data_IF_753129432735
#
_entry.id   IF_753129432735
#
_cell.length_a   1.000
_cell.length_b   1.000
_cell.length_c   1.000
_cell.angle_alpha   90.00
_cell.angle_beta   90.00
_cell.angle_gamma   90.00
#
_symmetry.space_group_name_H-M   'P 1'
#
loop_
_entity.id
_entity.type
_entity.pdbx_description
1 polymer ?
#
# COMPACT_ATOMS: atom_id res chain seq x y z
N UNK A 1 -10.93 -14.86 -15.51
CA UNK A 1 -10.07 -16.11 -16.15
C UNK A 1 -9.99 -16.88 -14.76
N UNK A 2 -9.80 -17.92 -15.35
CA UNK A 2 -8.59 -18.67 -13.76
C UNK A 2 -7.54 -18.21 -13.73
N UNK A 3 -6.97 -17.68 -12.53
CA UNK A 3 -5.75 -16.84 -11.46
C UNK A 3 -5.54 -17.94 -10.76
N UNK A 4 -3.82 -18.05 -10.13
CA UNK A 4 -3.36 -18.42 -9.40
C UNK A 4 -3.45 -18.05 -8.47
N UNK A 5 -3.86 -17.65 -7.26
CA UNK A 5 -3.88 -16.85 -5.83
C UNK A 5 -2.82 -17.88 -4.71
N UNK A 6 -1.66 -17.05 -4.23
CA UNK A 6 -1.40 -17.63 -3.09
C UNK A 6 -1.45 -16.92 -1.90
N UNK A 7 -2.16 -17.06 -0.59
CA UNK A 7 -2.12 -16.82 0.38
C UNK A 7 -1.95 -17.11 1.45
N UNK A 8 -0.87 -16.27 2.23
CA UNK A 8 0.00 -16.52 3.33
C UNK A 8 -0.50 -15.79 4.57
N UNK A 9 -1.29 -16.66 5.65
CA UNK A 9 -2.13 -16.21 6.83
C UNK A 9 -2.05 -16.72 8.06
N UNK A 10 -1.39 -16.07 8.84
CA UNK A 10 -0.97 -16.95 10.19
C UNK A 10 -2.21 -17.19 11.10
N UNK A 11 -3.24 -16.40 10.91
CA UNK A 11 -4.59 -16.68 11.75
C UNK A 11 -5.60 -17.17 11.13
N UNK A 12 -5.32 -17.52 9.69
CA UNK A 12 -6.32 -18.35 8.93
C UNK A 12 -8.03 -17.45 8.55
N UNK A 13 -8.06 -16.73 9.12
CA UNK A 13 -9.06 -15.62 8.98
C UNK A 13 -9.54 -15.36 8.13
N UNK A 14 -8.77 -14.78 7.02
CA UNK A 14 -8.66 -14.27 5.80
C UNK A 14 -8.26 -15.46 4.46
N UNK A 15 -7.56 -16.29 4.93
CA UNK A 15 -7.38 -17.23 4.06
C UNK A 15 -8.23 -18.04 3.76
N UNK A 16 -9.17 -18.90 4.77
CA UNK A 16 -10.38 -19.58 4.68
C UNK A 16 -11.59 -18.97 4.04
N UNK A 17 -11.97 -17.47 4.36
CA UNK A 17 -12.79 -16.35 3.75
C UNK A 17 -12.09 -16.41 2.11
N UNK A 18 -11.43 -16.16 1.90
CA UNK A 18 -10.74 -15.65 0.58
C UNK A 18 -10.57 -16.89 -0.55
N UNK A 19 -10.16 -18.39 0.11
CA UNK A 19 -10.50 -19.51 -0.53
C UNK A 19 -11.67 -19.91 -0.93
N UNK A 20 -12.83 -19.69 -0.57
CA UNK A 20 -13.97 -20.12 -0.75
C UNK A 20 -14.67 -19.40 -1.34
N UNK A 21 -14.70 -17.94 -1.74
CA UNK A 21 -15.08 -16.55 -2.63
C UNK A 21 -14.13 -16.99 -3.73
N UNK A 22 -12.98 -17.53 -3.79
CA UNK A 22 -11.73 -17.17 -5.37
C UNK A 22 -12.04 -19.01 -6.02
N UNK A 23 -12.15 -19.73 -4.99
CA UNK A 23 -12.36 -20.81 -5.45
C UNK A 23 -13.93 -21.12 -6.21
N UNK A 24 -14.96 -20.99 -5.72
CA UNK A 24 -16.19 -20.06 -6.22
C UNK A 24 -16.07 -19.57 -7.56
N UNK A 25 -15.27 -18.65 -7.80
CA UNK A 25 -15.12 -17.72 -8.89
C UNK A 25 -14.08 -18.49 -10.10
N UNK A 26 -13.92 -19.62 -9.60
CA UNK A 26 -13.03 -20.66 -10.59
C UNK A 26 -11.43 -20.49 -10.62
N UNK A 27 -10.89 -19.56 -9.54
CA UNK A 27 -9.65 -19.23 -9.98
C UNK A 27 -8.95 -20.99 -8.17
N UNK A 28 -7.44 -20.98 -8.53
CA UNK A 28 -6.34 -22.14 -8.10
C UNK A 28 -6.01 -21.32 -6.96
N UNK A 29 -6.31 -22.05 -5.76
CA UNK A 29 -6.05 -21.29 -4.23
C UNK A 29 -4.82 -22.42 -3.84
N UNK A 30 -3.54 -21.23 -3.50
CA UNK A 30 -2.91 -22.04 -2.61
C UNK A 30 -2.77 -21.13 -1.10
N UNK A 31 -2.88 -21.90 0.27
CA UNK A 31 -2.62 -21.24 1.25
C UNK A 31 -1.21 -21.85 2.24
N UNK A 32 -0.46 -20.99 2.43
CA UNK A 32 0.35 -20.78 3.46
C UNK A 32 0.53 -20.68 4.75
N UNK A 33 0.34 -21.35 5.73
CA UNK A 33 -0.14 -20.63 6.88
C UNK A 33 1.24 -19.87 8.58
N UNK A 34 2.10 -19.93 7.80
CA UNK A 34 2.90 -18.95 8.69
C UNK A 34 4.05 -18.46 7.54
N UNK A 35 5.13 -17.02 7.68
CA UNK A 35 6.21 -16.88 7.35
C UNK A 35 6.98 -17.88 6.78
N UNK A 36 7.45 -18.82 7.88
CA UNK A 36 8.33 -19.93 6.99
C UNK A 36 7.60 -21.12 5.78
N UNK A 37 6.32 -20.82 5.67
CA UNK A 37 5.69 -22.24 4.76
C UNK A 37 5.84 -21.07 3.71
N UNK A 38 5.24 -19.45 3.90
CA UNK A 38 5.44 -19.12 2.85
C UNK A 38 7.31 -18.66 1.99
N UNK A 39 7.86 -18.57 2.69
CA UNK A 39 9.06 -18.58 2.27
C UNK A 39 9.43 -19.69 1.57
N UNK A 40 9.01 -20.89 1.69
CA UNK A 40 9.06 -22.38 1.44
C UNK A 40 8.69 -22.48 0.01
N UNK A 41 7.56 -21.47 -0.65
CA UNK A 41 6.37 -21.52 -2.01
C UNK A 41 7.58 -21.33 -2.48
N UNK A 42 8.04 -22.45 -3.61
CA UNK A 42 9.30 -22.42 -4.70
C UNK A 42 8.25 -21.75 -5.79
N UNK A 43 8.93 -21.53 -7.06
CA UNK A 43 8.63 -20.61 -8.02
C UNK A 43 7.20 -19.74 -8.10
N UNK A 44 7.59 -18.73 -6.96
CA UNK A 44 6.55 -17.82 -6.91
C UNK A 44 5.82 -16.64 -8.22
N UNK A 45 6.57 -16.78 -9.09
CA UNK A 45 6.71 -16.51 -10.22
C UNK A 45 5.01 -16.69 -10.92
N UNK A 46 5.03 -18.12 -10.18
CA UNK A 46 3.68 -18.81 -10.90
C UNK A 46 1.94 -18.29 -10.57
N UNK A 47 2.62 -17.83 -9.44
CA UNK A 47 1.30 -16.86 -9.12
C UNK A 47 0.80 -15.63 -9.64
N UNK A 48 -0.38 -15.23 -10.15
CA UNK A 48 -0.80 -13.64 -10.38
C UNK A 48 -1.21 -12.62 -9.51
N UNK A 49 -1.35 -13.24 -8.50
CA UNK A 49 -1.52 -12.48 -7.30
C UNK A 49 -0.96 -13.24 -5.84
N UNK A 50 -0.36 -12.85 -5.20
CA UNK A 50 0.21 -13.27 -3.53
C UNK A 50 -0.43 -12.02 -2.56
N UNK A 51 -1.00 -12.73 -1.90
CA UNK A 51 -1.40 -11.87 0.03
C UNK A 51 -1.00 -12.31 0.89
N UNK A 52 -0.52 -11.56 1.91
CA UNK A 52 -0.02 -11.95 2.55
C UNK A 52 -1.18 -11.36 4.31
N UNK A 53 -0.89 -11.86 5.28
CA UNK A 53 -1.77 -11.24 6.70
C UNK A 53 -0.82 -11.52 7.45
N UNK A 54 0.30 -10.85 8.33
CA UNK A 54 1.10 -11.82 8.66
C UNK A 54 1.51 -11.08 10.27
N UNK A 55 1.17 -11.75 11.82
CA UNK A 55 2.35 -10.99 12.84
C UNK A 55 3.58 -11.02 12.23
N UNK A 56 4.42 -10.04 12.58
CA UNK A 56 5.78 -9.64 12.65
C UNK A 56 6.66 -9.14 14.21
N UNK A 57 7.38 -9.79 14.03
CA UNK A 57 8.36 -8.95 15.42
C UNK A 57 9.02 -8.56 14.59
N UNK A 58 9.30 -7.35 15.44
CA UNK A 58 10.31 -6.05 14.78
C UNK A 58 11.83 -6.62 15.29
N UNK A 59 12.03 -7.80 15.69
CA UNK A 59 13.40 -8.18 16.18
C UNK A 59 13.86 -9.11 14.95
N UNK A 60 13.66 -9.40 13.55
CA UNK A 60 14.09 -10.33 12.71
C UNK A 60 14.57 -9.18 11.81
N UNK A 61 15.71 -8.06 12.27
CA UNK A 61 15.97 -7.91 11.53
C UNK A 61 17.73 -7.88 11.69
N UNK A 62 18.21 -8.54 10.28
CA UNK A 62 19.45 -8.84 9.81
C UNK A 62 19.77 -7.30 8.77
N UNK A 63 20.86 -7.06 9.04
CA UNK A 63 21.89 -6.07 8.12
C UNK A 63 21.78 -6.49 6.69
N UNK A 64 20.37 -6.62 5.61
CA UNK A 64 20.63 -7.06 4.34
C UNK A 64 20.26 -6.12 3.33
N UNK A 65 21.23 -5.76 2.07
CA UNK A 65 21.37 -4.78 1.12
C UNK A 65 20.39 -6.41 0.13
N UNK A 66 19.31 -5.44 0.27
CA UNK A 66 18.78 -6.02 -1.36
C UNK A 66 17.83 -6.75 -1.00
N UNK A 67 16.38 -6.47 -1.68
CA UNK A 67 15.42 -7.94 -1.78
C UNK A 67 15.79 -9.24 -1.96
N UNK A 68 15.50 -10.04 -1.41
CA UNK A 68 15.60 -11.65 -1.72
C UNK A 68 14.51 -12.17 -3.04
N UNK A 69 15.05 -12.69 -3.45
CA UNK A 69 14.15 -12.57 -4.49
C UNK A 69 12.48 -13.30 -4.75
N UNK A 70 12.09 -13.40 -3.11
CA UNK A 70 10.30 -13.74 -3.00
C UNK A 70 10.15 -11.90 -2.69
N UNK A 71 10.14 -11.53 -3.97
CA UNK A 71 9.80 -10.11 -3.93
C UNK A 71 8.05 -9.90 -3.42
N UNK A 72 7.34 -10.80 -3.25
CA UNK A 72 5.92 -10.54 -2.53
C UNK A 72 6.02 -10.74 -1.07
N UNK A 73 6.55 -10.82 -0.15
CA UNK A 73 6.72 -10.90 1.09
C UNK A 73 6.45 -9.76 1.93
N UNK A 74 5.89 -9.13 2.46
CA UNK A 74 6.32 -8.07 3.30
C UNK A 74 7.45 -7.68 3.86
N UNK A 75 8.14 -5.98 3.36
CA UNK A 75 9.56 -5.95 3.62
C UNK A 75 9.47 -5.92 5.15
N UNK A 76 10.56 -6.38 5.77
CA UNK A 76 11.27 -6.21 7.37
C UNK A 76 10.96 -4.81 7.73
N UNK A 77 10.18 -4.27 8.69
CA UNK A 77 10.02 -3.37 9.33
C UNK A 77 11.25 -2.58 9.36
N UNK A 78 11.49 -1.28 9.29
CA UNK A 78 13.07 -0.82 9.74
C UNK A 78 12.82 -0.64 11.12
N UNK A 79 14.46 0.02 11.45
CA UNK A 79 14.60 0.05 12.88
C UNK A 79 13.88 0.30 13.72
N UNK A 80 13.32 1.83 13.31
CA UNK A 80 12.55 2.38 14.38
C UNK A 80 11.59 1.99 15.27
N UNK A 81 11.61 0.61 15.22
CA UNK A 81 9.72 0.01 15.88
C UNK A 81 10.71 -1.93 16.45
N UNK A 82 11.81 -1.73 16.32
CA UNK A 82 12.55 -3.05 17.22
C UNK A 82 11.91 -3.56 18.38
N UNK A 83 11.28 -4.31 18.42
CA UNK A 83 10.32 -5.09 19.75
C UNK A 83 9.38 -4.56 19.40
N UNK A 84 8.32 -3.70 18.85
CA UNK A 84 6.85 -3.92 18.84
C UNK A 84 6.33 -5.06 17.79
N UNK A 85 5.21 -5.39 18.25
CA UNK A 85 4.64 -6.46 17.03
C UNK A 85 3.76 -5.31 16.39
N UNK A 86 4.17 -5.87 14.74
CA UNK A 86 3.87 -5.23 13.57
C UNK A 86 2.80 -6.25 12.61
N UNK A 87 1.75 -5.54 12.53
CA UNK A 87 0.80 -6.18 11.48
C UNK A 87 1.16 -5.82 10.42
N UNK A 88 1.67 -6.62 9.43
CA UNK A 88 2.05 -7.04 8.22
C UNK A 88 1.41 -7.05 7.36
N UNK A 89 0.85 -6.42 6.09
CA UNK A 89 -0.27 -6.57 4.98
C UNK A 89 0.03 -6.49 4.17
N UNK A 90 0.11 -7.79 3.10
CA UNK A 90 0.61 -7.19 1.66
C UNK A 90 -0.48 -8.13 0.37
N UNK A 91 -0.74 -6.86 -0.65
CA UNK A 91 -1.19 -7.59 -1.78
C UNK A 91 0.07 -7.17 -2.96
N UNK A 92 0.62 -8.67 -3.96
CA UNK A 92 1.45 -8.52 -4.62
C UNK A 92 1.02 -9.33 -6.18
N UNK A 93 0.74 -8.04 -6.68
CA UNK A 93 0.19 -9.03 -8.88
C UNK A 93 1.59 -8.72 -9.34
N UNK A 94 3.14 -8.21 -9.20
CA UNK A 94 3.92 -8.35 -9.68
C UNK A 94 4.00 -9.51 -11.06
N UNK A 95 3.62 -10.29 -10.43
CA UNK A 95 3.68 -11.83 -12.05
C UNK A 95 1.94 -11.31 -12.56
N UNK A 96 1.34 -10.54 -12.60
CA UNK A 96 -0.36 -10.65 -13.35
C UNK A 96 0.13 -10.24 -14.83
N UNK A 97 -0.66 -11.21 -15.40
CA UNK A 97 -0.19 -11.26 -16.89
C UNK A 97 -0.43 -10.52 -17.39
N UNK A 98 0.33 -9.85 -18.44
CA UNK A 98 0.82 -8.64 -19.25
C UNK A 98 0.71 -9.10 -20.32
N UNK A 99 0.34 -10.28 -21.07
CA UNK A 99 -0.37 -10.30 -22.56
C UNK A 99 -1.22 -10.28 -22.19
N UNK A 100 -2.59 -10.67 -21.58
CA UNK A 100 -3.61 -10.12 -21.42
C UNK A 100 -4.05 -9.84 -19.84
N UNK A 101 -3.74 -8.50 -19.75
CA UNK A 101 -4.51 -7.63 -19.39
C UNK A 101 -5.48 -7.37 -19.08
N UNK A 102 -6.35 -7.51 -17.84
CA UNK A 102 -7.55 -7.18 -17.58
C UNK A 102 -7.49 -6.39 -16.09
N UNK A 103 -7.23 -4.89 -16.92
CA UNK A 103 -7.50 -3.73 -15.57
C UNK A 103 -8.62 -4.29 -14.80
N UNK A 104 -9.81 -4.33 -15.17
CA UNK A 104 -11.19 -4.51 -14.49
C UNK A 104 -11.21 -6.09 -13.52
N UNK A 105 -10.58 -6.94 -14.34
CA UNK A 105 -10.53 -8.21 -13.26
C UNK A 105 -9.48 -8.21 -11.92
N UNK A 106 -8.26 -7.41 -12.19
CA UNK A 106 -7.30 -7.14 -11.16
C UNK A 106 -7.89 -6.14 -9.91
N UNK A 107 -8.78 -4.84 -10.63
CA UNK A 107 -9.54 -4.25 -10.12
C UNK A 107 -10.27 -5.20 -8.70
N UNK A 108 -11.25 -6.02 -9.65
CA UNK A 108 -12.70 -6.51 -8.78
C UNK A 108 -12.00 -7.98 -7.97
N UNK A 109 -10.52 -8.44 -8.07
CA UNK A 109 -9.84 -9.09 -7.25
C UNK A 109 -9.56 -8.23 -5.84
N UNK A 110 -8.75 -7.80 -6.15
CA UNK A 110 -7.83 -6.62 -5.04
C UNK A 110 -8.66 -6.07 -4.30
N UNK A 111 -10.03 -5.98 -4.91
CA UNK A 111 -11.09 -5.22 -4.41
C UNK A 111 -11.52 -5.94 -3.44
N UNK A 112 -11.85 -7.39 -3.79
CA UNK A 112 -12.50 -8.62 -3.27
C UNK A 112 -11.53 -8.92 -1.94
N UNK A 113 -10.29 -9.04 -2.28
CA UNK A 113 -9.50 -9.31 -1.06
C UNK A 113 -9.84 -7.85 0.40
N UNK A 114 -9.18 -6.94 -0.56
CA UNK A 114 -9.80 -5.54 1.00
C UNK A 114 -11.10 -5.60 1.38
N UNK A 115 -12.31 -5.53 0.94
CA UNK A 115 -13.58 -5.81 1.16
C UNK A 115 -13.52 -6.81 2.06
N UNK A 116 -13.12 -8.32 2.10
CA UNK A 116 -12.83 -9.52 2.75
C UNK A 116 -11.52 -9.23 4.25
N UNK A 117 -10.48 -8.20 3.83
CA UNK A 117 -9.79 -8.11 5.03
C UNK A 117 -10.53 -7.11 6.15
N UNK A 118 -11.31 -5.69 5.53
CA UNK A 118 -11.77 -5.16 6.11
C UNK A 118 -13.14 -5.86 7.07
N UNK A 119 -13.88 -6.48 6.75
CA UNK A 119 -14.87 -7.54 6.96
C UNK A 119 -14.42 -8.60 8.39
N UNK A 120 -12.94 -9.46 8.45
CA UNK A 120 -12.98 -10.33 8.59
C UNK A 120 -11.90 -9.82 9.61
N UNK A 121 -10.73 -9.49 9.72
CA UNK A 121 -9.56 -9.39 9.88
C UNK A 121 -9.57 -7.69 10.70
N UNK A 122 -10.10 -6.74 10.01
CA UNK A 122 -8.98 -5.64 10.63
C UNK A 122 -10.49 -5.08 11.64
N UNK A 123 -10.78 -5.44 12.62
CA UNK A 123 -11.97 -5.38 13.63
C UNK A 123 -11.06 -4.08 14.70
N UNK A 124 -11.65 -3.73 16.21
CA UNK A 124 -11.44 -2.26 16.20
C UNK A 124 -10.32 -2.74 17.83
N UNK A 125 -10.63 -3.93 18.06
CA UNK A 125 -9.80 -4.54 19.47
C UNK A 125 -8.38 -4.87 19.22
N UNK A 126 -8.20 -5.01 18.17
CA UNK A 126 -6.80 -5.97 16.96
C UNK A 126 -6.13 -4.08 16.54
N UNK A 127 -6.43 -3.21 16.63
CA UNK A 127 -6.55 -1.79 16.44
C UNK A 127 -5.77 -0.99 17.65
N UNK A 128 -5.59 -1.55 18.88
CA UNK A 128 -5.52 -0.27 19.86
C UNK A 128 -3.83 -0.12 20.20
N UNK A 129 -3.20 -1.38 19.25
CA UNK A 129 -1.72 -1.59 19.89
C UNK A 129 -0.95 -1.72 18.70
N UNK A 130 -1.23 -1.81 17.70
CA UNK A 130 -0.63 -2.48 17.14
C UNK A 130 0.45 -1.13 15.76
N UNK A 131 1.25 -1.06 16.21
CA UNK A 131 1.81 -0.52 14.23
C UNK A 131 1.71 -1.18 13.05
N UNK A 132 1.03 -0.62 12.32
CA UNK A 132 0.35 -1.58 10.76
C UNK A 132 1.36 -1.10 9.95
N UNK A 133 1.58 -2.04 8.89
CA UNK A 133 2.51 -2.26 7.66
C UNK A 133 1.59 -2.95 6.78
N UNK A 134 1.08 -1.94 5.40
CA UNK A 134 0.33 -1.93 4.35
C UNK A 134 1.42 -2.20 3.37
N UNK A 135 1.49 -3.05 2.73
CA UNK A 135 2.28 -3.11 1.27
C UNK A 135 1.04 -2.94 0.04
N UNK A 136 1.26 -2.78 -1.41
CA UNK A 136 1.09 -3.01 -2.60
C UNK A 136 2.10 -3.21 -3.46
N UNK A 137 1.82 -4.03 -4.28
CA UNK A 137 2.85 -4.00 -5.64
C UNK A 137 1.99 -4.55 -6.84
N UNK A 138 1.63 -3.18 -7.48
CA UNK A 138 0.24 -3.92 -8.46
C UNK A 138 0.67 -3.13 -9.88
N UNK A 139 0.67 -3.73 -10.93
CA UNK A 139 -0.05 -2.83 -12.20
C UNK A 139 -0.24 -1.48 -12.03
N UNK A 140 0.47 -0.61 -12.93
CA UNK A 140 0.11 0.80 -12.84
C UNK A 140 -1.27 0.91 -13.71
N UNK A 141 -2.35 1.35 -13.07
CA UNK A 141 -3.96 0.91 -13.19
C UNK A 141 -4.44 1.98 -12.36
N UNK A 142 -5.12 2.98 -12.76
CA UNK A 142 -5.82 3.99 -11.92
C UNK A 142 -7.08 3.57 -11.29
N UNK A 143 -7.96 2.56 -11.92
CA UNK A 143 -8.42 2.27 -11.48
C UNK A 143 -8.67 0.70 -10.49
N UNK A 144 -7.54 0.46 -10.41
CA UNK A 144 -6.82 -0.32 -9.01
C UNK A 144 -6.06 0.29 -8.02
N UNK A 145 -5.55 1.75 -8.53
CA UNK A 145 -5.15 2.46 -7.12
C UNK A 145 -6.67 3.47 -6.49
N UNK A 146 -7.65 3.23 -7.15
CA UNK A 146 -8.85 4.00 -6.38
C UNK A 146 -9.19 3.07 -5.28
N UNK A 147 -9.12 1.90 -5.73
CA UNK A 147 -9.71 0.73 -4.71
C UNK A 147 -8.76 0.55 -3.68
N UNK A 148 -7.46 0.67 -3.55
CA UNK A 148 -6.12 0.76 -2.69
C UNK A 148 -6.17 2.23 -2.37
N UNK A 149 -6.59 3.47 -2.65
CA UNK A 149 -6.95 4.90 -1.85
C UNK A 149 -8.12 4.38 -1.09
N UNK A 150 -9.29 4.00 -1.36
CA UNK A 150 -10.20 3.46 -0.42
C UNK A 150 -10.10 2.69 1.02
N UNK A 151 -9.64 2.02 0.48
CA UNK A 151 -9.06 1.04 1.43
C UNK A 151 -8.21 1.47 2.52
N UNK A 152 -6.90 2.63 2.13
CA UNK A 152 -6.26 3.35 3.22
C UNK A 152 -7.00 4.26 3.44
N UNK A 153 -7.77 4.88 3.64
CA UNK A 153 -9.10 5.80 3.75
C UNK A 153 -9.36 5.29 4.98
N UNK A 154 -10.53 4.24 4.43
CA UNK A 154 -10.97 3.27 5.64
C UNK A 154 -10.30 3.16 6.72
N UNK A 155 -8.85 2.72 6.00
CA UNK A 155 -7.80 2.40 7.46
C UNK A 155 -7.43 2.86 8.97
N UNK A 156 -7.34 4.05 7.88
CA UNK A 156 -6.74 5.94 8.42
C UNK A 156 -7.42 5.98 9.83
N UNK A 157 -9.04 6.62 8.95
CA UNK A 157 -10.46 6.51 9.72
C UNK A 157 -10.38 5.50 11.16
N UNK A 158 -10.51 4.24 10.77
CA UNK A 158 -10.49 3.14 12.12
C UNK A 158 -9.21 3.00 13.05
N UNK A 159 -8.38 3.44 12.62
CA UNK A 159 -7.26 3.59 13.33
C UNK A 159 -7.48 4.94 14.31
N UNK A 160 -8.16 5.72 13.92
CA UNK A 160 -8.94 6.82 14.70
C UNK A 160 -7.21 7.83 14.87
N UNK A 161 -6.50 7.70 13.92
CA UNK A 161 -5.29 8.89 14.29
C UNK A 161 -5.37 10.11 13.23
N UNK A 162 -6.26 9.96 12.49
CA UNK A 162 -6.42 11.10 11.71
C UNK A 162 -8.35 11.01 11.04
N UNK A 163 -8.81 12.38 11.42
CA UNK A 163 -9.61 12.72 10.65
C UNK A 163 -9.79 12.87 9.11
N UNK A 164 -10.12 11.89 7.85
CA UNK A 164 -9.66 11.78 7.07
C UNK A 164 -9.96 13.22 5.88
N UNK A 165 -11.81 13.30 6.22
CA UNK A 165 -12.32 14.41 5.74
C UNK A 165 -12.26 15.88 6.41
N UNK A 166 -11.59 15.39 7.51
CA UNK A 166 -10.70 17.06 7.95
C UNK A 166 -9.35 17.39 7.81
N UNK A 167 -8.46 16.22 7.15
CA UNK A 167 -7.41 16.58 6.83
C UNK A 167 -6.74 16.80 5.37
N UNK A 168 -8.41 16.79 4.56
CA UNK A 168 -7.49 16.19 2.92
C UNK A 168 -6.99 15.36 2.16
N UNK A 169 -6.10 14.27 3.45
CA UNK A 169 -5.82 13.20 3.24
C UNK A 169 -5.71 12.36 1.22
N UNK A 170 -7.25 12.21 1.69
CA UNK A 170 -7.48 11.79 0.32
C UNK A 170 -6.89 12.39 -1.08
N UNK A 171 -6.75 14.10 -0.93
CA UNK A 171 -6.36 14.48 -2.00
C UNK A 171 -4.91 14.42 -2.80
N UNK A 172 -3.72 14.43 -0.82
CA UNK A 172 -2.45 14.30 -1.45
C UNK A 172 -2.49 12.82 -2.24
N UNK A 173 -2.78 11.81 -1.73
CA UNK A 173 -2.74 10.54 -1.90
C UNK A 173 -2.97 10.07 -3.34
N UNK A 174 -4.39 10.52 -3.87
CA UNK A 174 -5.05 10.52 -4.85
C UNK A 174 -4.08 11.36 -6.01
N UNK A 175 -3.38 12.46 -6.12
CA UNK A 175 -2.57 13.15 -6.72
C UNK A 175 -1.18 12.35 -6.51
N UNK A 176 -0.65 11.77 -5.25
CA UNK A 176 0.22 11.07 -5.61
C UNK A 176 0.47 9.42 -6.14
N UNK A 177 -1.02 9.32 -6.46
CA UNK A 177 -1.25 7.71 -7.25
C UNK A 177 -1.34 8.24 -8.87
N UNK A 178 -2.44 9.46 -9.12
CA UNK A 178 -2.38 10.09 -10.44
C UNK A 178 -0.74 10.35 -10.98
N UNK A 179 0.25 10.82 -9.93
CA UNK A 179 1.28 11.20 -10.25
C UNK A 179 1.98 9.70 -10.67
N UNK A 180 2.52 8.59 -10.12
CA UNK A 180 2.77 7.40 -10.24
C UNK A 180 2.31 7.06 -11.21
N UNK A 181 1.15 6.80 -11.91
CA UNK A 181 0.78 6.24 -12.42
C UNK A 181 0.73 7.04 -13.87
N UNK A 182 0.39 8.11 -14.21
CA UNK A 182 0.02 8.85 -15.46
C UNK A 182 1.29 9.59 -15.57
N UNK A 183 1.97 10.06 -14.75
CA UNK A 183 3.34 11.24 -14.77
C UNK A 183 4.58 9.67 -14.83
N UNK A 184 5.10 9.00 -13.91
CA UNK A 184 5.80 8.64 -13.60
C UNK A 184 6.06 7.41 -14.80
N UNK A 185 4.89 6.34 -14.50
CA UNK A 185 4.62 5.18 -15.70
C UNK A 185 4.14 5.56 -16.87
N UNK A 186 3.41 6.70 -17.06
CA UNK A 186 2.76 7.02 -18.71
C UNK A 186 1.71 6.34 -18.77
N UNK A 187 1.30 5.60 -17.69
CA UNK A 187 -0.25 4.42 -18.17
C UNK A 187 0.37 2.97 -18.89
N UNK A 188 1.34 3.42 -18.55
CA UNK A 188 2.35 1.84 -18.71
C UNK A 188 1.68 0.68 -18.09
N UNK A 189 0.93 -0.14 -18.30
CA UNK A 189 0.36 -1.38 -17.23
C UNK A 189 1.51 -2.66 -17.44
N UNK A 190 2.46 -2.23 -18.09
CA UNK A 190 2.97 -3.35 -17.54
C UNK A 190 4.02 -3.12 -17.06
N UNK A 191 4.58 -1.88 -16.01
CA UNK A 191 5.19 -1.09 -14.83
C UNK A 191 4.21 -1.50 -13.97
N UNK A 192 5.26 -1.33 -13.02
CA UNK A 192 4.49 -1.83 -11.33
C UNK A 192 4.29 0.11 -10.52
N UNK A 193 3.35 -0.47 -9.73
CA UNK A 193 3.49 1.38 -8.61
C UNK A 193 3.01 -0.07 -7.40
N UNK A 194 4.27 0.75 -6.55
CA UNK A 194 4.72 0.41 -5.76
C UNK A 194 4.50 1.18 -4.35
N UNK A 195 3.35 0.88 -3.16
CA UNK A 195 2.55 1.30 -2.39
C UNK A 195 2.70 0.92 -0.90
N UNK A 196 3.12 1.91 -0.19
CA UNK A 196 3.88 1.08 1.06
C UNK A 196 2.59 2.15 2.03
N UNK A 197 2.00 1.80 3.40
CA UNK A 197 1.55 2.49 4.20
C UNK A 197 2.09 1.93 5.67
N UNK A 198 2.79 2.93 6.51
CA UNK A 198 3.12 2.52 7.85
C UNK A 198 1.84 3.46 8.63
N UNK A 199 0.92 2.80 9.53
CA UNK A 199 0.38 3.65 10.11
C UNK A 199 0.58 2.87 11.44
N UNK A 200 0.34 4.05 12.97
CA UNK A 200 0.12 3.79 13.94
C UNK A 200 -0.48 5.20 14.43
N UNK A 201 -0.58 5.52 16.11
CA UNK A 201 -1.72 6.17 16.69
C UNK A 201 -0.46 7.51 16.74
N UNK A 202 0.54 7.61 16.23
CA UNK A 202 1.14 8.47 16.26
C UNK A 202 1.34 9.55 14.40
N UNK A 203 0.96 8.59 13.90
CA UNK A 203 1.45 8.97 12.15
C UNK A 203 1.12 8.29 11.34
N UNK A 204 0.42 8.55 10.30
CA UNK A 204 0.13 7.70 8.95
C UNK A 204 1.02 8.01 8.06
N UNK A 205 2.28 6.74 7.70
CA UNK A 205 3.31 7.44 6.77
C UNK A 205 3.17 6.60 5.59
N UNK A 206 2.95 7.36 4.35
CA UNK A 206 2.84 6.82 3.68
C UNK A 206 3.74 6.87 2.04
N UNK A 207 4.50 5.84 1.17
CA UNK A 207 5.73 5.51 0.32
C UNK A 207 4.55 5.12 -0.86
N UNK A 208 4.86 6.16 -2.24
CA UNK A 208 4.66 5.42 -3.41
C UNK A 208 5.37 5.45 -4.49
N UNK A 209 5.57 4.96 -5.54
CA UNK A 209 7.11 4.44 -6.16
C UNK A 209 6.34 3.93 -7.53
N UNK A 210 7.01 4.55 -8.39
CA UNK A 210 6.68 4.15 -9.81
C UNK A 210 7.71 4.03 -10.49
N UNK A 211 7.82 3.15 -11.49
CA UNK A 211 9.06 2.62 -12.47
C UNK A 211 9.46 3.49 -13.47
N UNK A 212 9.02 5.07 -13.19
CA UNK A 212 9.15 6.09 -14.54
C UNK A 212 11.12 6.38 -14.30
N UNK A 213 11.21 7.18 -15.15
CA UNK A 213 12.47 7.94 -14.98
C UNK A 213 12.81 9.13 -13.78
N UNK A 214 11.02 9.16 -13.21
CA UNK A 214 11.62 10.34 -12.46
C UNK A 214 11.65 11.68 -12.88
N UNK A 215 11.80 12.92 -11.90
CA UNK A 215 11.82 14.27 -12.23
C UNK A 215 12.61 14.67 -11.20
N UNK A 216 13.27 16.39 -11.37
CA UNK A 216 14.27 17.05 -10.74
C UNK A 216 13.16 17.13 -9.86
N UNK A 217 13.38 16.73 -8.23
CA UNK A 217 12.63 17.51 -7.32
C UNK A 217 13.04 19.00 -6.89
N UNK A 218 14.45 19.45 -7.33
CA UNK A 218 14.94 20.61 -6.92
C UNK A 218 14.27 21.63 -7.99
N UNK A 219 13.51 21.00 -8.92
CA UNK A 219 13.16 21.80 -9.83
C UNK A 219 11.22 22.30 -10.00
N UNK A 220 11.16 21.85 -8.43
CA UNK A 220 9.53 21.93 -8.14
C UNK A 220 9.73 23.80 -7.75
N UNK A 221 8.69 24.16 -8.14
CA UNK A 221 8.56 25.77 -7.85
C UNK A 221 8.45 25.80 -5.92
N UNK A 222 8.44 26.89 -5.28
CA UNK A 222 8.12 26.85 -4.27
C UNK A 222 7.02 26.88 -3.92
N UNK A 223 6.33 26.18 -3.17
CA UNK A 223 4.98 26.04 -2.70
C UNK A 223 4.49 27.29 -1.97
N UNK A 224 4.92 28.05 -1.72
CA UNK A 224 4.53 29.11 -0.62
C UNK A 224 4.91 30.64 -1.35
N UNK A 225 4.89 30.55 -3.28
CA UNK A 225 4.96 31.55 -3.45
C UNK A 225 4.08 32.05 -4.05
N UNK A 226 3.34 33.22 -3.97
CA UNK A 226 1.88 33.44 -4.34
C UNK A 226 2.15 33.53 -6.19
N UNK A 227 3.34 33.18 -7.06
CA UNK A 227 2.93 33.25 -8.23
C UNK A 227 2.68 31.96 -8.70
N UNK A 228 3.34 31.29 -7.91
CA UNK A 228 3.19 29.26 -8.11
C UNK A 228 1.97 29.21 -8.06
N UNK A 229 0.75 29.75 -7.03
CA UNK A 229 -0.46 29.26 -6.93
C UNK A 229 -1.50 29.59 -8.15
N UNK A 230 -0.93 29.99 -9.10
CA UNK A 230 -2.07 31.13 -10.16
C UNK A 230 -1.58 30.01 -11.64
N UNK A 231 -0.56 28.91 -11.33
CA UNK A 231 0.01 28.21 -12.30
C UNK A 231 -1.50 27.03 -13.20
N UNK A 232 -1.91 27.00 -14.13
CA UNK A 232 -2.46 25.51 -14.65
C UNK A 232 -2.03 24.15 -14.47
N UNK A 233 -0.84 23.78 -14.30
CA UNK A 233 -0.28 22.85 -14.53
C UNK A 233 0.88 22.71 -13.06
N UNK A 234 1.29 21.64 -12.64
CA UNK A 234 2.15 21.75 -11.57
C UNK A 234 1.33 21.98 -10.27
N UNK A 235 0.14 22.09 -10.28
CA UNK A 235 -0.43 22.36 -8.91
C UNK A 235 -0.86 20.40 -7.56
N UNK A 236 -0.73 19.64 -8.38
CA UNK A 236 -0.64 18.55 -7.61
C UNK A 236 -0.01 18.18 -6.33
N UNK A 237 1.63 18.45 -6.85
CA UNK A 237 2.60 18.75 -6.21
C UNK A 237 2.31 19.42 -4.85
N UNK A 238 2.05 20.44 -5.08
CA UNK A 238 1.79 21.98 -4.19
C UNK A 238 0.38 20.91 -2.80
N UNK A 239 -0.56 20.28 -3.61
CA UNK A 239 -1.59 20.09 -2.62
C UNK A 239 -0.94 19.29 -2.09
N UNK A 240 0.03 18.21 -2.32
CA UNK A 240 0.96 17.27 -1.25
C UNK A 240 1.38 17.77 -0.71
N UNK A 241 2.28 19.19 -0.67
CA UNK A 241 3.06 19.94 0.37
C UNK A 241 2.25 20.98 1.56
N UNK A 242 0.61 21.21 0.66
CA UNK A 242 0.25 21.87 2.14
C UNK A 242 -0.76 21.06 2.79
N UNK A 243 -0.85 19.62 2.45
CA UNK A 243 -1.53 18.64 3.15
C UNK A 243 -1.04 17.88 4.30
N UNK A 244 0.28 17.30 3.83
CA UNK A 244 1.40 16.57 4.76
C UNK A 244 2.00 17.52 5.68
N UNK A 245 2.51 16.56 6.61
CA UNK A 245 3.32 17.92 7.50
C UNK A 245 4.79 17.06 7.13
N UNK A 246 5.32 16.44 6.41
CA UNK A 246 6.28 15.73 5.80
C UNK A 246 6.74 15.46 4.30
N UNK A 247 7.32 15.61 3.33
CA UNK A 247 7.19 15.33 2.15
C UNK A 247 8.35 15.26 1.49
N UNK A 248 9.05 14.02 1.50
CA UNK A 248 10.45 13.52 1.11
C UNK A 248 10.54 12.82 -0.19
N UNK A 249 11.08 13.20 -1.34
CA UNK A 249 10.83 12.64 -2.59
C UNK A 249 12.64 11.72 -2.52
N UNK A 250 12.94 10.85 -3.28
CA UNK A 250 14.71 10.13 -4.02
C UNK A 250 14.68 11.04 -4.86
N UNK A 251 16.56 11.21 -4.72
CA UNK A 251 17.46 11.86 -5.91
C UNK A 251 16.90 11.77 -6.93
N UNK A 252 15.81 10.42 -7.36
CA UNK A 252 15.57 10.21 -8.78
C UNK A 252 13.63 11.07 -9.32
N UNK A 253 13.75 11.33 -7.98
CA UNK A 253 12.15 11.86 -7.99
C UNK A 253 11.17 10.72 -8.37
N UNK A 254 11.20 9.21 -8.49
CA UNK A 254 9.65 8.31 -8.61
C UNK A 254 9.65 7.63 -7.55
N UNK A 255 10.27 7.76 -6.61
CA UNK A 255 9.44 7.51 -4.77
C UNK A 255 9.20 8.49 -4.34
N UNK A 256 8.05 9.00 -3.47
CA UNK A 256 7.49 10.12 -2.52
C UNK A 256 6.73 9.12 -1.65
N UNK A 257 7.58 9.67 -0.22
CA UNK A 257 7.28 9.52 0.86
C UNK A 257 6.52 10.57 1.47
N UNK A 258 5.31 10.50 2.50
CA UNK A 258 4.25 11.64 2.68
C UNK A 258 3.91 11.37 3.96
N UNK A 259 3.93 11.91 5.40
CA UNK A 259 4.04 11.70 6.70
C UNK A 259 2.93 12.80 7.34
N UNK A 260 1.72 12.43 8.06
CA UNK A 260 0.78 13.01 9.04
C UNK A 260 0.65 12.91 9.95
N UNK A 261 0.73 13.21 10.70
CA UNK A 261 0.60 13.18 12.57
C UNK A 261 -0.23 13.66 12.82
N UNK A 262 -0.51 12.60 14.22
CA UNK A 262 -2.11 12.91 14.77
C UNK A 262 -1.56 14.15 15.52
N UNK A 263 -3.01 14.81 15.38
CA UNK A 263 -3.11 16.36 15.88
C UNK A 263 -3.35 16.12 17.80
N UNK A 264 -2.18 16.81 18.29
CA UNK A 264 -2.11 16.92 19.65
C UNK A 264 -3.46 17.23 20.22
N UNK A 265 -5.01 17.40 19.32
CA UNK A 265 -5.77 18.10 19.95
C UNK A 265 -6.88 16.49 21.48
N UNK A 266 -6.69 16.88 22.17
CA UNK A 266 -7.43 16.20 23.11
C UNK A 266 -8.77 15.76 22.48
N UNK A 267 -9.72 14.46 22.06
CA UNK A 267 -10.51 14.79 21.98
C UNK A 267 -11.53 14.93 23.01
N UNK A 268 -12.44 15.92 22.90
CA UNK A 268 -13.44 16.57 23.39
C UNK A 268 -14.47 15.30 23.40
N UNK A 269 -14.23 14.76 24.49
CA UNK A 269 -15.41 13.80 24.73
C UNK A 269 -17.35 14.26 24.51
N UNK A 270 -17.65 13.67 23.35
CA UNK A 270 -19.12 14.03 23.23
C UNK A 270 -20.29 12.94 23.66
#
# INVERSE_FOLDING_TARGET
MQRNILIIDDHDDLASALSEVFSYAGHIIEVAKDRDSGLRVDNIERFDLVITDLDVDGSSVSDRPEPAPNVCLPSAVGDPLAGEHVKAFKICAANYRRDDFDEGELRDLVATVLDYKIRFVDTIEAVAEMHESIEFELPSAISTMHVVLDYLMKRVEKLGVIKPEQSNLFVALDEAFVNAVKHGNKFDSTKLVRIAAEISKKEARFTVEDEGEGFDVNKIPDPLDPENLFKASGRGVLFIYNIMDEVIYNDRGNRLTMVKKASDEPAEDA
#
